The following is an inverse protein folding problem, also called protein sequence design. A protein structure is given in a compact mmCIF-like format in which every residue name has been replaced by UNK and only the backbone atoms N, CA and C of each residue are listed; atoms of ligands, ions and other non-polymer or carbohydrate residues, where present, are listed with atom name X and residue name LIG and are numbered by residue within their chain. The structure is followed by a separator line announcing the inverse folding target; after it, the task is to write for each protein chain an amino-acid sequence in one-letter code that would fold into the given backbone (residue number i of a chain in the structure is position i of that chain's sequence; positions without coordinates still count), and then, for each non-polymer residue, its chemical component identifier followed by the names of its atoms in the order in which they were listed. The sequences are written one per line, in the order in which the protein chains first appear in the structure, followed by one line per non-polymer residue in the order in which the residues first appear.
data_IF_581998256055
#
_entry.id   IF_581998256055
#
_cell.length_a   1.000
_cell.length_b   1.000
_cell.length_c   1.000
_cell.angle_alpha   90.00
_cell.angle_beta   90.00
_cell.angle_gamma   90.00
#
_symmetry.space_group_name_H-M   'P 1'
#
loop_
_entity.id
_entity.type
_entity.pdbx_description
1 polymer ?
#
# COMPACT_ATOMS: atom_id res chain seq x y z
N UNK A 1 -22.39 -40.51 15.05
CA UNK A 1 -21.58 -40.22 16.19
C UNK A 1 -21.23 -38.69 16.53
N UNK A 2 -21.87 -38.24 17.48
CA UNK A 2 -21.95 -36.53 17.77
C UNK A 2 -20.97 -36.88 18.75
N UNK A 3 -19.72 -36.44 18.30
CA UNK A 3 -18.42 -36.39 19.48
C UNK A 3 -18.92 -35.32 20.24
N UNK A 4 -18.93 -35.09 21.79
CA UNK A 4 -19.44 -34.27 22.69
C UNK A 4 -17.96 -33.40 22.39
N UNK A 5 -18.68 -31.79 22.42
CA UNK A 5 -17.42 -30.86 22.12
C UNK A 5 -16.23 -30.86 23.13
N UNK A 6 -15.04 -31.24 22.98
CA UNK A 6 -14.20 -31.24 22.99
C UNK A 6 -14.11 -30.74 24.96
N UNK A 7 -14.91 -29.17 24.72
CA UNK A 7 -14.80 -28.58 25.46
C UNK A 7 -16.17 -28.80 26.84
N UNK A 8 -17.21 -30.13 26.62
CA UNK A 8 -17.87 -30.70 27.28
C UNK A 8 -17.28 -31.56 28.64
N UNK A 9 -16.31 -32.45 28.05
CA UNK A 9 -15.31 -33.55 28.55
C UNK A 9 -14.38 -32.34 29.32
N UNK A 10 -13.55 -31.31 29.12
CA UNK A 10 -12.72 -30.46 29.61
C UNK A 10 -13.45 -30.04 30.61
N UNK A 11 -14.84 -29.18 30.47
CA UNK A 11 -15.68 -28.37 31.63
C UNK A 11 -15.55 -29.65 32.52
N UNK A 12 -16.00 -30.89 32.08
CA UNK A 12 -16.34 -32.25 33.40
C UNK A 12 -15.40 -32.76 34.15
N UNK A 13 -14.19 -32.56 33.43
CA UNK A 13 -12.56 -32.71 34.25
C UNK A 13 -12.53 -31.84 34.97
N UNK A 14 -12.37 -30.29 34.16
CA UNK A 14 -12.29 -29.09 35.47
C UNK A 14 -13.20 -28.82 36.54
N UNK A 15 -14.96 -29.55 35.91
CA UNK A 15 -15.75 -28.82 36.87
C UNK A 15 -15.70 -29.81 38.51
N UNK A 16 -15.60 -29.24 39.29
CA UNK A 16 -15.56 -29.93 40.70
C UNK A 16 -17.08 -30.74 41.18
N UNK A 17 -17.52 -31.42 40.00
CA UNK A 17 -18.38 -32.64 40.47
C UNK A 17 -17.50 -33.78 40.38
N UNK A 18 -16.84 -34.45 42.36
CA UNK A 18 -16.53 -35.92 42.05
C UNK A 18 -17.27 -36.82 41.65
N UNK A 19 -17.52 -37.27 40.70
CA UNK A 19 -17.61 -38.62 39.93
C UNK A 19 -17.03 -39.52 40.51
N UNK A 20 -18.09 -40.36 41.38
CA UNK A 20 -17.04 -41.00 42.11
C UNK A 20 -16.40 -42.45 41.66
N UNK A 21 -15.94 -42.63 40.34
CA UNK A 21 -15.23 -43.70 39.76
C UNK A 21 -14.59 -43.36 39.07
N UNK A 22 -13.55 -41.96 39.27
CA UNK A 22 -12.83 -41.87 38.45
C UNK A 22 -10.93 -42.60 39.13
N UNK A 23 -11.01 -43.95 38.80
CA UNK A 23 -9.78 -44.63 38.51
C UNK A 23 -8.74 -44.08 39.71
N UNK A 24 -8.09 -44.52 40.75
CA UNK A 24 -6.86 -44.09 41.52
C UNK A 24 -5.92 -44.25 40.93
N UNK A 25 -5.62 -44.55 39.56
CA UNK A 25 -4.04 -44.67 38.69
C UNK A 25 -3.72 -43.20 38.31
N UNK A 26 -2.70 -42.39 39.06
CA UNK A 26 -2.41 -41.19 39.09
C UNK A 26 -1.50 -40.91 37.64
N UNK A 27 -1.25 -42.33 36.92
CA UNK A 27 -0.60 -41.89 35.24
C UNK A 27 -1.75 -41.54 34.68
N UNK A 28 -2.85 -42.15 34.56
CA UNK A 28 -4.12 -41.81 33.69
C UNK A 28 -4.63 -40.38 33.95
N UNK A 29 -4.35 -39.59 35.07
CA UNK A 29 -4.76 -38.22 35.57
C UNK A 29 -3.54 -37.36 34.76
N UNK A 30 -2.44 -38.15 34.53
CA UNK A 30 -1.18 -37.21 34.16
C UNK A 30 -1.45 -37.01 32.55
N UNK A 31 -1.71 -38.33 31.78
CA UNK A 31 -2.15 -37.92 30.90
C UNK A 31 -3.22 -37.30 30.07
N UNK A 32 -4.18 -37.53 30.69
CA UNK A 32 -5.87 -36.69 30.34
C UNK A 32 -5.21 -35.13 30.80
N UNK A 33 -4.38 -34.39 31.93
CA UNK A 33 -4.06 -33.70 31.73
C UNK A 33 -3.29 -32.89 31.04
N UNK A 34 -2.19 -33.60 30.55
CA UNK A 34 -1.26 -33.26 29.35
C UNK A 34 -1.96 -33.00 28.16
N UNK A 35 -3.05 -34.13 28.03
CA UNK A 35 -3.67 -33.50 26.36
C UNK A 35 -4.62 -32.36 26.54
N UNK A 36 -5.13 -32.34 27.70
CA UNK A 36 -5.97 -31.44 28.29
C UNK A 36 -5.32 -29.83 28.05
N UNK A 37 -4.19 -29.67 28.52
CA UNK A 37 -3.57 -28.56 28.60
C UNK A 37 -3.16 -28.42 27.21
N UNK A 38 -2.56 -29.49 26.15
CA UNK A 38 -1.91 -29.43 24.72
C UNK A 38 -3.27 -28.66 24.01
N UNK A 39 -4.30 -29.40 24.32
CA UNK A 39 -5.55 -28.84 23.43
C UNK A 39 -6.39 -27.65 23.87
N UNK A 40 -6.08 -26.75 25.01
CA UNK A 40 -6.08 -25.38 25.33
C UNK A 40 -5.12 -24.70 24.51
N UNK A 41 -3.46 -25.24 24.59
CA UNK A 41 -2.82 -24.33 23.64
C UNK A 41 -3.22 -24.05 22.25
N UNK A 42 -3.34 -25.15 21.81
CA UNK A 42 -3.82 -25.31 20.13
C UNK A 42 -5.24 -24.86 20.28
N UNK A 43 -5.72 -24.06 21.09
CA UNK A 43 -6.80 -23.44 20.82
C UNK A 43 -6.86 -21.92 20.99
N UNK A 44 -5.71 -21.85 22.11
CA UNK A 44 -5.71 -20.13 22.31
C UNK A 44 -4.73 -19.77 21.11
N UNK A 45 -3.88 -20.66 20.36
CA UNK A 45 -2.72 -20.24 19.51
C UNK A 45 -3.80 -19.93 17.81
N UNK A 46 -4.87 -20.53 17.86
CA UNK A 46 -6.03 -20.66 16.81
C UNK A 46 -6.52 -19.39 17.06
N UNK A 47 -7.42 -19.24 18.49
CA UNK A 47 -7.90 -18.19 18.82
C UNK A 47 -6.89 -16.73 18.23
N UNK A 48 -5.73 -17.04 18.57
CA UNK A 48 -5.04 -15.52 18.22
C UNK A 48 -4.68 -15.04 17.02
N UNK A 49 -4.14 -16.32 16.76
CA UNK A 49 -3.75 -16.50 14.62
C UNK A 49 -5.33 -15.74 14.52
N UNK A 50 -6.45 -16.62 14.35
CA UNK A 50 -7.84 -16.00 13.75
C UNK A 50 -8.00 -14.16 14.08
N UNK A 51 -7.71 -14.19 15.44
CA UNK A 51 -7.96 -12.76 15.65
C UNK A 51 -6.88 -11.92 14.82
N UNK A 52 -5.70 -12.60 14.82
CA UNK A 52 -4.64 -11.73 14.11
C UNK A 52 -5.05 -11.64 12.77
N UNK A 53 -5.80 -12.59 11.83
CA UNK A 53 -5.79 -12.79 10.33
C UNK A 53 -7.31 -11.19 10.69
N UNK A 54 -8.19 -11.31 11.29
CA UNK A 54 -9.42 -10.70 11.54
C UNK A 54 -8.99 -8.97 11.56
N UNK A 55 -8.07 -8.86 12.54
CA UNK A 55 -7.70 -7.74 12.57
C UNK A 55 -6.45 -6.97 11.83
N UNK A 56 -5.84 -7.93 10.80
CA UNK A 56 -5.37 -7.45 9.65
C UNK A 56 -5.73 -7.60 8.63
N UNK A 57 -6.56 -6.50 8.01
CA UNK A 57 -7.14 -5.98 6.53
C UNK A 57 -5.67 -5.61 6.24
N UNK A 58 -4.83 -6.18 4.99
CA UNK A 58 -4.87 -6.21 3.70
C UNK A 58 -5.15 -5.53 2.53
N UNK A 59 -4.79 -4.22 2.56
CA UNK A 59 -5.15 -3.80 1.19
C UNK A 59 -4.48 -3.75 0.65
N UNK A 60 -4.64 -4.59 -0.60
CA UNK A 60 -3.41 -4.44 -1.82
C UNK A 60 -4.02 -3.52 -2.52
N UNK A 61 -3.25 -3.06 -3.46
CA UNK A 61 -3.51 -1.91 -4.43
C UNK A 61 -3.70 -2.87 -5.87
N UNK A 62 -4.33 -2.83 -6.21
CA UNK A 62 -4.79 -3.81 -7.69
C UNK A 62 -3.63 -3.73 -8.98
N UNK A 63 -3.27 -2.37 -8.88
CA UNK A 63 -1.70 -2.14 -9.69
C UNK A 63 -0.53 -2.17 -8.64
N UNK A 64 -0.05 -2.70 -9.08
CA UNK A 64 1.46 -2.82 -8.19
C UNK A 64 3.14 -2.30 -8.92
N UNK A 65 3.20 -2.98 -10.46
CA UNK A 65 3.54 -2.83 -11.59
C UNK A 65 2.71 -1.96 -12.57
N UNK A 66 3.45 -1.59 -13.58
CA UNK A 66 3.58 -1.66 -14.85
C UNK A 66 3.29 -2.67 -15.74
N UNK A 67 3.25 -3.82 -15.04
CA UNK A 67 3.05 -5.23 -15.89
C UNK A 67 1.97 -5.28 -15.76
N UNK A 68 1.04 -5.08 -14.48
CA UNK A 68 0.05 -5.46 -14.00
C UNK A 68 -0.93 -4.64 -15.19
N UNK A 69 -0.60 -3.28 -15.29
CA UNK A 69 -1.36 -2.38 -15.83
C UNK A 69 -1.57 -2.93 -17.08
N UNK A 70 -0.49 -3.24 -18.16
CA UNK A 70 -0.42 -4.27 -18.79
C UNK A 70 -1.22 -5.01 -18.86
N UNK A 71 -0.90 -5.73 -17.86
CA UNK A 71 -2.21 -7.37 -18.17
C UNK A 71 -3.86 -6.98 -17.60
N UNK A 72 -3.67 -6.14 -16.79
CA UNK A 72 -5.17 -5.50 -16.28
C UNK A 72 -5.77 -4.18 -17.07
N UNK A 73 -6.26 -5.09 -18.39
CA UNK A 73 -7.19 -3.84 -19.57
C UNK A 73 -7.92 -3.47 -18.55
N UNK A 74 -8.74 -3.53 -17.63
CA UNK A 74 -9.93 -2.88 -16.64
C UNK A 74 -9.31 -1.41 -16.43
N UNK A 75 -7.87 -1.14 -15.87
CA UNK A 75 -7.25 -0.03 -15.42
C UNK A 75 -7.11 0.97 -16.86
N UNK A 76 -7.13 2.26 -16.61
CA UNK A 76 -6.43 3.05 -17.83
C UNK A 76 -5.77 3.63 -17.00
N UNK A 77 -4.25 4.13 -18.06
CA UNK A 77 -3.25 4.38 -17.50
C UNK A 77 -3.34 6.01 -17.59
N UNK A 78 -3.26 7.26 -17.29
CA UNK A 78 -3.55 8.79 -16.98
C UNK A 78 -1.94 9.60 -17.04
N UNK A 79 -1.38 9.70 -17.58
CA UNK A 79 -0.58 11.47 -17.26
C UNK A 79 -0.54 12.40 -18.04
N UNK A 80 -0.15 13.17 -16.34
CA UNK A 80 0.12 14.52 -17.13
C UNK A 80 0.43 14.93 -18.65
N UNK A 81 -0.45 15.80 -19.38
CA UNK A 81 0.49 16.40 -20.63
C UNK A 81 1.39 17.05 -20.29
N UNK A 82 2.85 16.74 -21.77
CA UNK A 82 4.06 18.10 -21.63
C UNK A 82 4.89 17.93 -20.26
N UNK A 83 4.67 16.97 -19.47
CA UNK A 83 5.61 16.71 -18.22
C UNK A 83 6.93 15.62 -18.71
N UNK A 84 7.39 15.92 -17.78
CA UNK A 84 9.45 14.66 -18.04
C UNK A 84 8.69 13.42 -18.29
N UNK A 85 7.57 12.92 -17.46
CA UNK A 85 6.48 11.29 -17.37
C UNK A 85 6.27 11.18 -18.76
N UNK A 86 5.82 11.96 -19.39
CA UNK A 86 5.23 11.71 -21.14
C UNK A 86 6.70 11.53 -21.88
N UNK A 87 7.79 12.34 -21.89
CA UNK A 87 8.92 11.82 -22.73
C UNK A 87 10.01 10.41 -22.26
N UNK A 88 9.03 9.95 -21.02
CA UNK A 88 9.51 8.76 -20.77
C UNK A 88 9.02 7.85 -21.72
N UNK A 89 7.81 8.32 -22.05
CA UNK A 89 7.24 7.16 -23.04
C UNK A 89 7.39 7.95 -24.86
N UNK A 90 7.35 8.50 -24.88
CA UNK A 90 7.46 9.22 -26.09
C UNK A 90 8.78 9.03 -26.89
N UNK A 91 10.26 9.14 -25.61
CA UNK A 91 11.59 9.80 -26.35
C UNK A 91 12.27 8.22 -25.62
N UNK A 92 12.04 7.23 -26.04
CA UNK A 92 12.44 5.85 -25.38
C UNK A 92 13.83 5.73 -26.17
N UNK A 93 13.73 6.12 -27.50
CA UNK A 93 15.35 6.28 -28.00
C UNK A 93 16.80 6.63 -27.68
N UNK A 94 16.44 7.29 -26.98
CA UNK A 94 17.31 7.85 -25.82
C UNK A 94 17.95 7.17 -24.65
N UNK A 95 17.47 6.37 -24.34
CA UNK A 95 17.28 5.11 -22.94
C UNK A 95 18.49 4.30 -23.36
N UNK A 96 19.30 4.45 -22.47
CA UNK A 96 20.81 3.91 -22.63
C UNK A 96 20.28 2.66 -21.76
N UNK A 97 19.93 2.08 -20.65
CA UNK A 97 19.43 1.16 -19.86
C UNK A 97 18.43 -0.22 -20.74
N UNK A 98 18.58 -0.83 -21.40
CA UNK A 98 17.68 -1.92 -22.30
C UNK A 98 16.29 -2.04 -21.26
N UNK A 99 16.93 -2.18 -20.10
CA UNK A 99 16.00 -3.20 -18.86
C UNK A 99 14.93 -1.94 -18.55
N UNK A 100 15.00 -0.57 -18.58
CA UNK A 100 13.55 0.13 -18.27
C UNK A 100 13.11 0.28 -19.92
N UNK A 101 13.88 0.65 -21.36
CA UNK A 101 13.74 0.71 -22.30
C UNK A 101 12.18 -0.08 -22.87
N UNK A 102 13.09 -1.26 -22.57
CA UNK A 102 11.79 -2.50 -22.48
C UNK A 102 10.62 -2.53 -22.03
N UNK A 103 10.37 -1.82 -20.76
CA UNK A 103 9.09 -2.29 -19.71
C UNK A 103 8.57 -0.58 -20.49
N UNK A 104 9.13 0.36 -20.81
CA UNK A 104 8.33 1.93 -21.53
C UNK A 104 7.78 1.32 -22.57
N UNK A 105 8.55 0.86 -23.46
CA UNK A 105 7.87 0.26 -24.73
C UNK A 105 6.91 -0.62 -24.73
N UNK A 106 6.86 -1.19 -24.08
CA UNK A 106 5.78 -2.29 -23.89
C UNK A 106 4.60 -1.39 -23.26
N UNK A 107 4.33 -0.73 -22.70
CA UNK A 107 3.68 0.17 -22.02
C UNK A 107 2.90 0.59 -23.44
N UNK A 108 4.13 1.42 -23.95
CA UNK A 108 3.73 2.54 -24.75
C UNK A 108 3.02 2.14 -26.19
N UNK A 109 3.41 0.84 -26.46
CA UNK A 109 2.61 -0.13 -27.56
C UNK A 109 1.39 -0.36 -27.27
N UNK A 110 1.31 -0.69 -25.90
CA UNK A 110 -0.12 -1.78 -25.99
C UNK A 110 -0.94 -0.84 -25.10
N UNK A 111 -0.51 0.27 -24.57
CA UNK A 111 -1.78 1.45 -23.90
C UNK A 111 -1.79 2.94 -24.63
N UNK A 112 -0.66 2.86 -25.30
CA UNK A 112 -0.62 4.46 -25.55
C UNK A 112 -0.72 4.78 -26.86
N UNK A 113 -0.18 3.67 -28.06
CA UNK A 113 0.03 3.65 -29.33
C UNK A 113 -1.31 3.69 -29.70
N UNK A 114 -2.28 4.91 -30.00
CA UNK A 114 -3.11 4.90 -31.07
C UNK A 114 -4.71 5.46 -30.20
N UNK A 115 -4.00 5.71 -28.72
CA UNK A 115 -4.87 5.77 -27.30
C UNK A 115 -4.58 7.01 -27.16
N UNK A 116 -3.50 8.11 -27.70
CA UNK A 116 -2.58 9.55 -26.70
C UNK A 116 -3.63 9.91 -26.23
N UNK A 117 -4.89 10.37 -26.79
CA UNK A 117 -5.58 11.41 -26.48
C UNK A 117 -6.47 11.18 -25.10
N UNK A 118 -7.02 9.74 -24.97
CA UNK A 118 -7.35 8.83 -23.60
C UNK A 118 -6.31 8.87 -22.77
N UNK A 119 -5.04 9.01 -22.60
CA UNK A 119 -3.84 8.43 -21.86
C UNK A 119 -3.53 10.33 -20.88
N UNK A 120 -3.53 10.83 -21.77
CA UNK A 120 -2.62 12.34 -21.93
C UNK A 120 -3.84 13.52 -21.95
N UNK A 121 -3.99 14.09 -20.17
CA UNK A 121 -4.78 14.92 -19.91
C UNK A 121 -3.92 16.30 -19.31
N UNK A 122 -4.82 17.47 -19.35
CA UNK A 122 -4.16 18.62 -18.87
C UNK A 122 -4.45 18.40 -17.32
N UNK A 123 -2.98 19.17 -16.59
CA UNK A 123 -2.63 18.64 -15.52
C UNK A 123 -3.83 18.99 -14.38
N UNK A 124 -4.90 20.09 -15.10
CA UNK A 124 -5.54 20.21 -13.69
C UNK A 124 -7.20 19.34 -13.91
N UNK A 125 -7.10 19.17 -14.47
CA UNK A 125 -8.27 17.86 -14.76
C UNK A 125 -7.92 16.53 -14.07
N UNK A 126 -6.80 16.04 -13.92
CA UNK A 126 -6.70 14.92 -13.41
C UNK A 126 -7.23 14.71 -12.14
N UNK A 127 -7.21 15.75 -11.02
CA UNK A 127 -7.87 15.12 -9.68
C UNK A 127 -8.92 15.05 -9.95
N UNK A 128 -9.97 15.57 -11.09
CA UNK A 128 -11.45 15.49 -10.61
C UNK A 128 -11.39 14.12 -11.71
N UNK A 129 -10.89 13.43 -12.59
CA UNK A 129 -11.11 12.31 -12.84
C UNK A 129 -10.45 10.91 -12.13
N UNK A 130 -9.62 11.48 -11.50
CA UNK A 130 -9.17 10.36 -10.25
C UNK A 130 -10.45 10.42 -8.98
N UNK A 131 -10.74 11.10 -8.94
CA UNK A 131 -12.13 11.20 -7.86
C UNK A 131 -13.69 10.68 -8.63
N UNK A 132 -13.81 10.62 -9.39
CA UNK A 132 -14.73 10.44 -10.25
C UNK A 132 -15.09 8.97 -10.81
N UNK A 133 -13.45 8.03 -10.95
CA UNK A 133 -13.64 7.13 -11.59
C UNK A 133 -12.06 6.11 -10.75
N UNK A 134 -12.97 5.24 -10.10
CA UNK A 134 -11.46 4.12 -9.64
C UNK A 134 -10.79 3.20 -10.13
N UNK A 135 -11.10 3.35 -12.02
CA UNK A 135 -10.48 2.79 -12.82
C UNK A 135 -9.42 3.20 -13.27
N UNK A 136 -9.36 4.65 -12.91
CA UNK A 136 -7.74 5.26 -13.53
C UNK A 136 -6.68 5.52 -12.92
N UNK A 137 -5.77 4.78 -13.11
CA UNK A 137 -4.26 5.35 -12.70
C UNK A 137 -3.41 6.38 -13.11
N UNK A 138 -2.97 7.31 -12.28
CA UNK A 138 -2.16 8.63 -12.52
C UNK A 138 -1.14 8.06 -12.58
N UNK A 139 0.30 8.09 -13.51
CA UNK A 139 1.39 8.17 -13.24
C UNK A 139 1.79 9.46 -13.31
N UNK A 140 2.64 9.88 -11.97
CA UNK A 140 3.28 11.36 -12.03
C UNK A 140 3.86 11.16 -10.93
N UNK A 141 4.89 12.40 -10.22
CA UNK A 141 5.44 12.77 -9.15
C UNK A 141 4.45 12.57 -7.98
N UNK A 142 4.83 12.59 -7.10
CA UNK A 142 4.01 12.22 -5.70
C UNK A 142 3.64 13.87 -5.25
N UNK A 143 4.92 14.27 -5.14
CA UNK A 143 4.86 16.07 -4.77
C UNK A 143 3.93 16.59 -4.89
N UNK A 144 3.86 16.40 -6.29
CA UNK A 144 2.64 17.22 -7.03
C UNK A 144 1.06 16.83 -6.68
N UNK A 145 1.10 15.41 -6.54
CA UNK A 145 -0.30 15.40 -6.17
C UNK A 145 -0.33 15.41 -5.13
N UNK A 146 0.33 15.00 -3.80
CA UNK A 146 0.52 16.21 -2.61
C UNK A 146 -0.17 17.30 -2.40
N UNK A 147 0.20 18.44 -3.15
CA UNK A 147 0.14 20.05 -3.09
C UNK A 147 -1.14 20.59 -4.02
N UNK A 148 -2.01 19.42 -4.82
CA UNK A 148 -3.07 19.66 -5.86
C UNK A 148 -4.15 18.76 -5.35
N UNK A 149 -4.05 17.97 -4.53
CA UNK A 149 -5.18 16.59 -4.48
C UNK A 149 -5.58 17.21 -3.31
N UNK A 150 -6.83 17.86 -2.58
CA UNK A 150 -7.09 17.29 -1.15
C UNK A 150 -7.44 15.84 -1.25
N UNK A 151 -7.92 14.87 -2.14
CA UNK A 151 -8.33 13.80 -1.62
C UNK A 151 -7.30 12.76 -1.41
N UNK A 152 -5.87 13.28 -1.83
CA UNK A 152 -4.92 12.65 -1.13
C UNK A 152 -4.58 12.34 0.04
N UNK A 153 -3.93 11.38 1.19
CA UNK A 153 -3.51 9.93 0.37
C UNK A 153 -5.03 9.21 0.81
N UNK A 154 -5.90 9.79 1.28
CA UNK A 154 -7.30 9.24 1.59
C UNK A 154 -8.18 8.45 0.51
N UNK A 155 -8.36 8.78 -0.08
CA UNK A 155 -9.40 8.34 -1.42
C UNK A 155 -8.06 7.96 -2.81
N UNK A 156 -7.50 8.60 -2.58
CA UNK A 156 -6.31 8.23 -3.47
C UNK A 156 -4.98 7.32 -2.88
N UNK A 157 -4.23 6.21 -3.06
CA UNK A 157 -3.42 5.93 -2.40
C UNK A 157 -2.21 5.26 -3.60
N UNK A 158 -0.70 6.46 -3.11
CA UNK A 158 -0.15 6.40 -4.02
C UNK A 158 0.95 4.50 -4.49
N UNK A 159 1.43 4.20 -5.36
CA UNK A 159 1.74 2.82 -5.81
C UNK A 159 3.06 2.81 -4.96
N UNK A 160 3.75 1.72 -4.50
CA UNK A 160 5.21 1.78 -4.43
C UNK A 160 5.82 1.69 -5.58
N UNK A 161 5.23 1.95 -6.71
CA UNK A 161 6.22 1.93 -8.15
C UNK A 161 6.71 2.92 -7.87
N UNK A 162 8.26 2.60 -7.75
CA UNK A 162 9.47 3.01 -8.62
C UNK A 162 9.39 3.16 -9.62
N UNK A 163 9.54 3.91 -10.99
CA UNK A 163 9.55 4.09 -12.52
C UNK A 163 11.04 4.80 -12.53
N UNK A 164 11.56 5.14 -11.34
CA UNK A 164 12.56 6.35 -11.72
C UNK A 164 12.65 7.50 -10.79
N UNK A 165 13.92 7.95 -11.10
CA UNK A 165 14.59 9.36 -9.94
C UNK A 165 14.15 10.66 -11.30
N UNK A 166 13.27 11.37 -10.67
CA UNK A 166 12.88 12.47 -11.19
C UNK A 166 13.99 13.36 -10.46
N UNK A 167 14.98 14.25 -10.72
CA UNK A 167 16.03 14.64 -9.70
C UNK A 167 15.37 16.02 -10.48
N UNK A 168 14.68 17.45 -9.45
CA UNK A 168 14.73 18.59 -9.70
C UNK A 168 15.87 19.66 -9.71
N UNK A 169 16.10 20.12 -10.80
CA UNK A 169 17.02 20.99 -11.15
C UNK A 169 16.30 22.32 -11.49
N UNK A 170 17.47 23.37 -11.17
CA UNK A 170 17.67 24.50 -11.72
C UNK A 170 18.26 24.64 -13.35
N UNK A 171 17.13 25.36 -13.94
CA UNK A 171 17.32 25.35 -15.39
C UNK A 171 18.16 26.93 -15.48
N UNK A 172 18.59 27.33 -16.20
CA UNK A 172 19.85 28.37 -16.14
C UNK A 172 19.59 28.61 -18.53
N UNK A 173 19.53 30.19 -18.75
CA UNK A 173 19.87 30.27 -19.84
C UNK A 173 20.99 29.73 -20.32
N UNK A 174 21.67 29.43 -21.53
CA UNK A 174 22.87 28.96 -22.00
C UNK A 174 23.88 30.76 -21.87
N UNK A 175 24.86 30.53 -20.89
CA UNK A 175 25.63 31.70 -21.04
C UNK A 175 25.34 32.68 -19.70
N UNK A 176 24.43 32.02 -18.37
CA UNK A 176 24.13 32.86 -17.99
C UNK A 176 25.17 33.67 -17.12
N UNK A 177 25.59 34.71 -17.10
CA UNK A 177 26.85 35.44 -15.54
C UNK A 177 26.88 34.89 -14.76
N UNK A 178 25.66 34.14 -14.12
CA UNK A 178 25.34 34.00 -12.46
C UNK A 178 25.96 32.70 -12.14
N UNK A 179 25.65 32.13 -13.03
CA UNK A 179 25.70 29.97 -12.73
C UNK A 179 26.34 29.93 -11.90
N UNK A 180 27.74 30.08 -11.83
CA UNK A 180 28.50 29.76 -10.93
C UNK A 180 28.19 30.22 -9.53
N UNK A 181 27.29 31.52 -9.68
CA UNK A 181 27.32 31.91 -8.29
C UNK A 181 26.11 31.14 -7.80
N UNK A 182 25.05 30.71 -8.29
CA UNK A 182 23.86 30.13 -8.03
C UNK A 182 24.26 28.50 -7.63
N UNK A 183 24.96 28.09 -8.24
CA UNK A 183 25.92 26.59 -8.59
C UNK A 183 26.62 26.82 -7.02
N UNK A 184 27.08 27.54 -6.36
CA UNK A 184 27.95 27.85 -5.23
C UNK A 184 26.76 27.71 -4.25
N UNK A 185 25.90 28.44 -4.31
CA UNK A 185 24.92 28.83 -3.32
C UNK A 185 24.14 27.64 -2.76
N UNK A 186 23.53 26.96 -4.21
CA UNK A 186 22.65 25.31 -3.96
C UNK A 186 23.85 24.61 -3.39
N UNK A 187 24.66 24.44 -3.46
CA UNK A 187 25.91 23.62 -2.98
C UNK A 187 26.16 23.53 -1.86
N UNK A 188 26.10 25.15 -1.04
CA UNK A 188 26.10 25.61 0.11
C UNK A 188 24.76 25.36 1.07
N UNK A 189 23.58 25.72 0.80
CA UNK A 189 22.59 25.06 1.05
C UNK A 189 22.14 23.91 1.22
N UNK A 190 22.75 23.11 0.30
CA UNK A 190 22.91 21.90 0.60
C UNK A 190 23.63 21.18 1.69
N UNK A 191 24.91 21.02 2.08
CA UNK A 191 26.13 21.10 2.45
C UNK A 191 25.41 21.02 4.16
N UNK A 192 24.90 22.60 4.49
CA UNK A 192 24.78 22.64 5.31
C UNK A 192 22.87 22.51 5.90
N UNK A 193 22.42 21.65 4.83
CA UNK A 193 21.05 20.65 5.59
C UNK A 193 19.76 21.86 5.10
N UNK A 194 20.42 23.39 4.87
CA UNK A 194 19.01 23.65 4.84
C UNK A 194 17.81 23.14 3.88
N UNK A 195 18.17 22.68 2.69
CA UNK A 195 17.18 22.25 1.48
C UNK A 195 16.32 21.17 2.13
N UNK A 196 17.20 20.47 2.70
CA UNK A 196 16.54 19.04 3.52
C UNK A 196 15.56 19.18 4.60
N UNK A 197 16.06 20.61 5.56
CA UNK A 197 15.25 21.04 6.38
C UNK A 197 13.91 21.89 5.90
N UNK A 198 14.10 22.64 4.95
CA UNK A 198 12.62 23.26 4.67
C UNK A 198 12.27 22.29 3.77
N UNK A 199 12.45 21.38 2.70
CA UNK A 199 11.88 20.41 2.22
C UNK A 199 11.07 19.33 3.45
N UNK A 200 11.67 18.96 4.78
CA UNK A 200 10.88 18.45 5.36
C UNK A 200 9.64 19.16 6.33
N UNK A 201 10.08 20.86 6.17
CA UNK A 201 9.00 21.60 6.85
C UNK A 201 7.74 21.44 5.79
N UNK A 202 7.83 21.62 4.48
CA UNK A 202 7.05 21.36 3.33
C UNK A 202 6.18 20.57 3.54
N UNK A 203 6.91 19.07 3.85
CA UNK A 203 6.55 17.98 3.93
C UNK A 203 5.52 17.65 4.88
N UNK A 204 6.01 18.31 6.27
CA UNK A 204 5.13 18.27 7.09
C UNK A 204 4.02 19.34 7.12
N UNK A 205 3.66 20.10 6.72
CA UNK A 205 2.82 21.56 6.13
C UNK A 205 2.08 21.05 5.27
N UNK A 206 2.46 19.95 4.14
CA UNK A 206 1.21 19.43 2.89
C UNK A 206 0.66 18.75 3.67
N UNK A 207 1.14 17.46 4.65
CA UNK A 207 0.68 16.40 5.48
C UNK A 207 -0.26 17.10 6.31
N UNK A 208 -0.58 18.04 6.72
CA UNK A 208 -0.99 18.43 8.47
C UNK A 208 -2.15 18.84 7.44
N UNK A 209 -2.37 19.44 6.17
CA UNK A 209 -3.82 19.90 5.25
C UNK A 209 -3.96 18.46 4.94
N UNK A 210 -3.49 17.88 4.28
CA UNK A 210 -4.58 16.39 3.78
C UNK A 210 -5.37 15.83 5.18
N UNK A 211 -6.36 15.44 4.23
CA UNK A 211 -7.50 14.87 5.47
C UNK A 211 -7.17 14.08 6.89
N UNK A 212 -7.52 14.46 7.57
CA UNK A 212 -7.33 14.11 8.92
C UNK A 212 -6.88 12.36 8.63
N UNK A 213 -5.84 12.02 8.54
CA UNK A 213 -5.57 10.44 8.96
C UNK A 213 -5.59 10.32 9.84
N UNK A 214 -6.89 10.10 10.76
CA UNK A 214 -7.22 9.52 12.25
C UNK A 214 -6.61 8.18 12.16
N UNK A 215 -5.40 8.62 13.12
CA UNK A 215 -4.46 7.60 13.26
C UNK A 215 -5.13 5.66 13.39
N UNK A 216 -5.03 5.44 12.60
CA UNK A 216 -6.15 4.53 11.88
C UNK A 216 -5.77 3.18 13.27
N UNK A 217 -4.56 3.37 14.05
CA UNK A 217 -4.28 2.23 15.19
C UNK A 217 -5.20 2.26 15.93
N UNK A 218 -6.30 3.02 16.07
CA UNK A 218 -7.90 3.15 17.14
C UNK A 218 -8.77 2.76 16.63
N UNK A 219 -9.31 3.16 15.25
CA UNK A 219 -10.46 2.72 14.67
C UNK A 219 -10.94 1.40 14.43
N UNK A 220 -11.64 1.02 15.30
CA UNK A 220 -12.35 -0.63 15.75
C UNK A 220 -12.73 -0.63 13.98
N UNK A 221 -11.98 -1.42 13.09
CA UNK A 221 -12.68 -1.98 11.40
C UNK A 221 -13.78 -3.19 12.05
N UNK A 222 -14.95 -2.95 12.04
CA UNK A 222 -15.99 -3.88 12.27
C UNK A 222 -15.86 -4.99 11.55
N UNK A 223 -15.97 -6.45 12.13
CA UNK A 223 -15.58 -7.69 11.55
C UNK A 223 -16.58 -8.25 10.03
N UNK A 224 -16.27 -7.71 9.30
CA UNK A 224 -17.36 -7.68 7.81
C UNK A 224 -17.66 -8.89 7.60
N UNK A 225 -19.42 -9.36 7.97
CA UNK A 225 -20.04 -10.61 8.26
C UNK A 225 -19.85 -11.97 7.25
N UNK A 226 -19.33 -11.39 5.54
CA UNK A 226 -18.49 -12.08 4.96
C UNK A 226 -17.76 -12.76 5.10
N UNK A 227 -16.68 -12.65 6.09
CA UNK A 227 -15.61 -13.46 6.53
C UNK A 227 -16.01 -14.85 7.75
N UNK A 228 -17.32 -14.64 8.20
CA UNK A 228 -18.21 -15.02 9.17
C UNK A 228 -18.65 -16.29 8.86
N UNK A 229 -19.53 -16.01 7.47
CA UNK A 229 -20.47 -16.66 6.67
C UNK A 229 -19.48 -17.62 6.70
N UNK A 230 -18.52 -18.15 6.02
CA UNK A 230 -17.16 -19.09 5.67
C UNK A 230 -17.56 -20.42 6.92
N UNK A 231 -17.67 -19.58 8.10
CA UNK A 231 -17.63 -20.56 9.12
C UNK A 231 -19.08 -21.35 9.18
N UNK A 232 -19.75 -20.80 8.63
CA UNK A 232 -21.61 -21.84 8.77
C UNK A 232 -21.62 -22.52 7.38
N UNK A 233 -20.56 -22.42 6.67
CA UNK A 233 -21.23 -23.51 5.06
C UNK A 233 -19.73 -24.55 5.46
#
# INVERSE_FOLDING_TARGET
IVFPSFLMVFFTLLGQEPSPCINKITSLRLLILNISLFGALISWIFNGSLISVFTSVKSSLPVQSLNDLVTHSDYRLIIANGTAVTDWFTNTENETDPSVLDRYRMVYQKIIEGNEEKVFFPFDKIPEILATNKKYVYLGEEFTMLTQTKDYPCRLQASSLDLGRLDLGWIYKRNFEYREFFEYQLKKLKETGMIDREWKLLQIKVKSRLCHYKNKNNDFMPIIIQQIVLIFI
#
